data_IF_690916861977
#
_entry.id   IF_690916861977
#
_cell.length_a   1.000
_cell.length_b   1.000
_cell.length_c   1.000
_cell.angle_alpha   90.00
_cell.angle_beta   90.00
_cell.angle_gamma   90.00
#
_symmetry.space_group_name_H-M   'P 1'
#
loop_
_entity.id
_entity.type
_entity.pdbx_description
1 polymer ?
#
# COMPACT_ATOMS: atom_id res chain seq x y z
N UNK A 1 -89.37 -14.62 -1.74
CA UNK A 1 -88.75 -13.16 -2.15
C UNK A 1 -88.06 -12.80 -1.01
N UNK A 2 -86.67 -13.14 -0.96
CA UNK A 2 -85.81 -12.17 0.06
C UNK A 2 -84.95 -11.64 -0.72
N UNK A 3 -85.28 -10.39 0.15
CA UNK A 3 -84.29 -9.11 0.25
C UNK A 3 -83.82 -8.68 1.67
N UNK A 4 -82.23 -8.69 1.97
CA UNK A 4 -81.84 -8.34 2.48
C UNK A 4 -80.79 -7.20 2.10
N UNK A 5 -81.24 -6.27 2.38
CA UNK A 5 -80.18 -4.64 2.51
C UNK A 5 -79.00 -4.71 3.27
N UNK A 6 -78.15 -5.07 2.36
CA UNK A 6 -76.62 -4.63 2.83
C UNK A 6 -76.50 -3.33 3.59
N UNK A 7 -76.32 -3.30 4.90
CA UNK A 7 -75.60 -1.90 5.04
C UNK A 7 -74.48 -1.50 4.41
N UNK A 8 -74.08 -0.17 3.92
CA UNK A 8 -73.46 0.77 3.95
C UNK A 8 -71.82 0.47 4.49
N UNK A 9 -71.38 -0.24 3.92
CA UNK A 9 -69.45 -0.67 4.30
C UNK A 9 -68.75 0.51 3.68
N UNK A 10 -68.63 1.65 4.26
CA UNK A 10 -68.45 3.39 4.07
C UNK A 10 -67.04 2.65 4.10
N UNK A 11 -65.81 2.28 4.07
CA UNK A 11 -64.42 1.84 4.15
C UNK A 11 -63.77 3.11 4.49
N UNK A 12 -63.67 3.97 4.99
CA UNK A 12 -62.98 5.20 6.10
C UNK A 12 -61.97 4.54 5.81
N UNK A 13 -60.69 4.42 5.73
CA UNK A 13 -59.07 4.14 6.28
C UNK A 13 -59.56 5.31 7.27
N UNK A 14 -59.36 5.35 8.23
CA UNK A 14 -59.65 6.59 10.08
C UNK A 14 -57.52 6.18 9.52
N UNK A 15 -57.01 7.16 9.27
CA UNK A 15 -55.51 7.60 9.15
C UNK A 15 -55.26 6.80 10.78
N UNK A 16 -54.06 5.86 10.46
CA UNK A 16 -53.65 5.30 11.67
C UNK A 16 -53.23 5.93 12.16
N UNK A 17 -53.11 6.12 13.50
CA UNK A 17 -52.37 7.22 14.45
C UNK A 17 -51.06 7.43 14.11
N UNK A 18 -50.36 8.43 14.02
CA UNK A 18 -49.36 8.71 13.56
C UNK A 18 -48.39 8.51 14.34
N UNK A 19 -47.61 7.08 14.60
CA UNK A 19 -46.40 6.86 15.00
C UNK A 19 -45.77 7.46 14.64
N UNK A 20 -45.07 8.53 15.32
CA UNK A 20 -43.97 9.35 14.49
C UNK A 20 -43.21 8.59 13.73
N UNK A 21 -42.79 8.62 12.39
CA UNK A 21 -42.29 8.31 11.73
C UNK A 21 -40.97 8.40 11.87
N UNK A 22 -40.53 7.54 12.58
CA UNK A 22 -38.27 7.66 13.05
C UNK A 22 -38.08 7.26 11.93
N UNK A 23 -37.10 8.29 11.20
CA UNK A 23 -36.26 8.07 10.48
C UNK A 23 -35.24 7.42 10.70
N UNK A 24 -35.09 6.39 9.57
CA UNK A 24 -33.85 5.54 10.08
C UNK A 24 -32.64 6.09 8.78
N UNK A 25 -31.41 5.71 9.82
CA UNK A 25 -29.96 5.80 9.23
C UNK A 25 -29.85 4.50 7.93
N UNK A 26 -29.05 4.57 6.87
CA UNK A 26 -28.77 3.29 5.95
C UNK A 26 -27.77 3.40 5.87
N UNK A 27 -26.97 2.70 5.94
CA UNK A 27 -25.77 2.62 5.25
C UNK A 27 -25.76 1.39 3.55
N UNK A 28 -25.43 2.42 2.41
CA UNK A 28 -25.69 1.62 1.03
C UNK A 28 -24.21 1.94 0.25
N UNK A 29 -23.46 0.56 0.08
CA UNK A 29 -22.40 0.21 -1.09
C UNK A 29 -22.41 1.37 -2.63
N UNK A 30 -21.88 2.10 -2.96
CA UNK A 30 -22.85 3.05 -4.07
C UNK A 30 -22.58 1.90 -5.24
N UNK A 31 -21.22 1.17 -5.41
CA UNK A 31 -20.62 0.43 -6.53
C UNK A 31 -21.66 -0.59 -6.97
N UNK A 32 -23.19 -0.96 -6.28
CA UNK A 32 -23.79 -2.02 -6.60
C UNK A 32 -25.20 -2.24 -5.98
N UNK A 33 -25.36 -0.96 -5.22
CA UNK A 33 -26.74 -0.24 -4.64
C UNK A 33 -26.76 -1.36 -3.25
N UNK A 34 -26.13 -1.97 -2.97
CA UNK A 34 -26.36 -2.77 -1.87
C UNK A 34 -26.58 -2.26 -0.49
N UNK A 35 -27.82 -2.64 0.26
CA UNK A 35 -27.85 -1.76 1.28
C UNK A 35 -27.12 -2.94 2.52
N UNK A 36 -25.99 -2.52 3.00
CA UNK A 36 -25.58 -2.73 4.48
C UNK A 36 -25.82 -2.48 5.59
N UNK A 37 -26.54 -1.69 6.08
CA UNK A 37 -27.65 -1.99 7.30
C UNK A 37 -28.77 -0.65 7.42
N UNK A 38 -29.41 -1.47 7.74
CA UNK A 38 -31.02 0.00 8.28
C UNK A 38 -30.92 -0.15 9.80
N UNK A 39 -30.53 1.52 10.16
CA UNK A 39 -30.17 1.41 11.40
C UNK A 39 -29.63 0.31 12.20
N UNK A 40 -29.69 -0.45 13.30
CA UNK A 40 -28.54 -1.19 13.71
C UNK A 40 -28.68 -2.84 12.94
N UNK A 41 -29.61 -2.85 12.22
CA UNK A 41 -29.81 -4.36 11.55
C UNK A 41 -29.03 -4.47 10.35
N UNK A 42 -28.36 -4.63 10.40
CA UNK A 42 -27.40 -5.74 9.36
C UNK A 42 -27.96 -6.60 7.96
N UNK A 43 -28.06 -5.87 6.17
CA UNK A 43 -28.76 -6.44 6.02
C UNK A 43 -27.96 -6.98 4.88
N UNK A 44 -26.52 -7.57 4.68
CA UNK A 44 -25.61 -7.52 4.11
C UNK A 44 -25.25 -8.79 4.65
N UNK A 45 -24.69 -9.88 3.75
CA UNK A 45 -24.26 -11.36 4.41
C UNK A 45 -23.07 -11.01 4.88
N UNK A 46 -22.28 -10.47 4.58
CA UNK A 46 -20.79 -10.32 5.25
C UNK A 46 -20.67 -9.46 6.78
N UNK A 47 -20.83 -10.62 7.67
CA UNK A 47 -20.61 -10.09 8.74
C UNK A 47 -19.61 -8.98 9.46
N UNK A 48 -18.50 -8.84 8.23
CA UNK A 48 -17.51 -7.62 8.75
C UNK A 48 -18.11 -6.30 9.03
N UNK A 49 -19.67 -5.96 8.32
CA UNK A 49 -19.82 -4.78 8.43
C UNK A 49 -21.21 -4.55 9.84
N UNK A 50 -21.29 -3.75 10.43
CA UNK A 50 -21.52 -3.64 11.37
C UNK A 50 -22.39 -1.64 11.45
N UNK A 51 -23.22 -1.53 11.77
CA UNK A 51 -23.82 -0.76 12.32
C UNK A 51 -23.28 -0.17 13.79
N UNK A 52 -22.90 0.71 14.16
CA UNK A 52 -22.39 1.63 15.71
C UNK A 52 -23.77 3.28 15.79
N UNK A 53 -24.54 3.06 16.62
CA UNK A 53 -25.31 3.89 16.67
C UNK A 53 -24.40 4.48 18.72
N UNK A 54 -24.06 6.02 18.42
CA UNK A 54 -23.93 6.55 19.54
C UNK A 54 -25.32 7.87 20.02
N UNK A 55 -25.92 7.08 20.65
CA UNK A 55 -27.06 8.26 21.33
C UNK A 55 -27.03 9.09 22.00
N UNK A 56 -26.23 9.39 22.67
CA UNK A 56 -25.54 10.87 22.78
C UNK A 56 -25.47 11.76 22.15
N UNK A 57 -24.51 11.63 20.85
CA UNK A 57 -24.40 11.99 19.99
C UNK A 57 -24.47 12.26 18.86
N UNK A 58 -25.88 11.31 18.67
CA UNK A 58 -26.68 11.06 17.19
C UNK A 58 -25.66 10.75 15.91
N UNK A 59 -24.75 10.11 16.60
CA UNK A 59 -23.78 9.63 15.11
C UNK A 59 -23.79 8.10 14.80
N UNK A 60 -24.16 7.72 13.69
CA UNK A 60 -24.27 6.48 12.88
C UNK A 60 -22.99 6.33 12.17
N UNK A 61 -22.03 5.09 12.72
CA UNK A 61 -20.93 4.46 12.10
C UNK A 61 -21.32 3.16 10.94
N UNK A 62 -20.50 3.18 10.16
CA UNK A 62 -20.32 1.77 9.34
C UNK A 62 -18.93 1.31 9.84
N UNK A 63 -18.53 0.24 10.85
CA UNK A 63 -17.62 -0.36 11.15
C UNK A 63 -17.59 -1.31 10.05
N UNK A 64 -16.36 -1.14 9.49
CA UNK A 64 -15.70 -2.45 8.52
C UNK A 64 -14.63 -3.59 9.37
N UNK A 65 -15.15 -4.47 9.78
CA UNK A 65 -13.51 -5.46 10.43
C UNK A 65 -13.32 -6.20 9.36
N UNK A 66 -11.57 -5.52 9.63
CA UNK A 66 -10.62 -6.28 8.69
C UNK A 66 -10.52 -5.99 6.77
N UNK A 67 -10.47 -4.47 7.35
CA UNK A 67 -10.63 -3.81 5.79
C UNK A 67 -9.95 -4.56 4.90
N UNK A 68 -10.44 -4.51 3.92
CA UNK A 68 -9.86 -4.91 2.16
C UNK A 68 -9.63 -4.10 1.02
N UNK A 69 -8.78 -4.36 0.09
CA UNK A 69 -8.26 -3.42 -0.58
C UNK A 69 -9.86 -3.10 -1.40
N UNK A 70 -10.76 -4.61 -1.79
CA UNK A 70 -12.07 -4.14 -2.49
C UNK A 70 -12.86 -4.13 -1.61
N UNK A 71 -12.90 -3.29 -0.66
CA UNK A 71 -13.75 -2.36 -0.04
C UNK A 71 -13.66 -0.87 -0.15
N UNK A 72 -12.78 -0.46 -0.74
CA UNK A 72 -12.70 0.79 -0.95
C UNK A 72 -13.43 1.12 -2.00
N UNK A 73 -13.56 2.71 -1.76
CA UNK A 73 -15.11 2.98 -2.69
C UNK A 73 -15.80 3.83 -2.12
N UNK A 74 -17.16 4.33 -2.71
CA UNK A 74 -17.78 5.61 -2.15
C UNK A 74 -19.16 4.40 -1.46
N UNK A 75 -19.79 5.21 -0.24
CA UNK A 75 -20.48 4.77 0.38
C UNK A 75 -21.44 5.91 0.38
N UNK A 76 -23.02 5.58 1.05
CA UNK A 76 -23.94 6.62 1.32
C UNK A 76 -24.45 5.72 2.85
N UNK A 77 -24.52 7.43 3.47
CA UNK A 77 -25.30 7.50 4.59
C UNK A 77 -26.38 8.06 3.89
N UNK A 78 -27.91 7.32 4.43
CA UNK A 78 -29.12 7.70 3.73
C UNK A 78 -29.87 7.86 5.41
N UNK A 79 -30.81 8.92 4.99
CA UNK A 79 -31.90 9.51 6.06
C UNK A 79 -32.93 8.56 5.61
N UNK A 80 -34.22 8.52 6.24
CA UNK A 80 -35.28 7.88 5.24
C UNK A 80 -36.23 9.14 5.62
N UNK A 81 -35.82 10.45 5.97
CA UNK A 81 -36.75 11.44 5.47
C UNK A 81 -37.87 11.30 4.44
N UNK A 82 -38.43 12.18 4.51
CA UNK A 82 -39.25 12.73 2.80
C UNK A 82 -38.75 14.59 2.74
N UNK A 83 -38.04 14.96 1.92
CA UNK A 83 -37.28 13.77 0.70
C UNK A 83 -36.30 13.33 1.62
N UNK A 84 -35.81 11.93 0.58
CA UNK A 84 -34.45 11.64 1.81
C UNK A 84 -33.25 12.27 1.41
N UNK A 85 -31.85 12.39 2.96
CA UNK A 85 -30.99 13.40 2.70
C UNK A 85 -30.19 12.01 2.65
N UNK A 86 -29.26 12.26 2.14
CA UNK A 86 -27.89 11.74 1.59
C UNK A 86 -26.32 12.48 1.72
N UNK A 87 -26.15 11.41 2.75
CA UNK A 87 -24.59 11.95 2.77
C UNK A 87 -23.43 10.90 2.09
N UNK A 88 -22.59 11.13 1.34
CA UNK A 88 -21.53 10.11 0.33
C UNK A 88 -20.04 10.51 0.99
N UNK A 89 -19.27 9.04 1.69
CA UNK A 89 -18.36 8.96 2.20
C UNK A 89 -17.27 8.12 1.13
N UNK A 90 -15.94 8.82 1.04
CA UNK A 90 -15.19 7.40 0.29
C UNK A 90 -14.35 7.36 1.09
N UNK A 91 -14.48 5.77 1.03
CA UNK A 91 -13.35 4.69 1.62
C UNK A 91 -12.18 4.65 0.81
N UNK A 92 -11.18 5.28 1.22
CA UNK A 92 -9.95 4.35 0.68
C UNK A 92 -9.53 4.04 1.25
N UNK A 93 -9.08 2.51 1.14
CA UNK A 93 -7.65 1.32 2.22
C UNK A 93 -5.98 1.80 1.63
N UNK A 94 -5.49 1.84 2.46
CA UNK A 94 -4.31 2.08 2.55
C UNK A 94 -3.43 0.59 3.42
N UNK A 95 -2.52 0.17 2.23
CA UNK A 95 -1.44 -1.17 3.22
C UNK A 95 -0.19 0.11 3.26
N UNK A 96 -0.10 -0.48 4.52
CA UNK A 96 1.33 0.40 5.36
C UNK A 96 2.81 -0.79 4.49
N UNK A 97 3.54 0.41 3.84
CA UNK A 97 5.00 -0.11 3.56
C UNK A 97 5.95 0.51 3.68
N UNK A 98 7.25 -0.61 3.96
CA UNK A 98 8.26 -0.30 4.73
C UNK A 98 9.39 -0.41 3.14
N UNK A 99 10.39 0.66 3.55
CA UNK A 99 11.31 0.91 2.82
C UNK A 99 12.70 1.36 3.51
N UNK A 100 14.11 0.84 2.67
CA UNK A 100 15.33 0.99 2.77
C UNK A 100 15.73 2.32 2.33
N UNK A 101 16.03 3.47 3.04
CA UNK A 101 16.95 4.92 2.00
C UNK A 101 18.07 4.15 1.73
N UNK A 102 17.93 4.61 0.54
CA UNK A 102 19.80 4.62 0.08
C UNK A 102 20.15 4.04 -1.02
N UNK A 103 21.62 3.34 -1.58
CA UNK A 103 21.65 2.77 -2.64
C UNK A 103 21.71 1.16 -2.09
N UNK A 104 21.12 0.57 -3.12
CA UNK A 104 20.86 -0.92 -2.85
C UNK A 104 21.83 -1.96 -4.16
N UNK A 105 22.81 -2.42 -3.50
CA UNK A 105 23.76 -2.95 -2.26
C UNK A 105 24.04 -1.26 -1.91
N UNK A 106 24.52 -1.55 -0.36
CA UNK A 106 25.09 -0.52 0.27
C UNK A 106 26.96 -1.00 0.20
N UNK A 107 27.57 -0.45 -0.20
CA UNK A 107 29.60 -0.72 0.15
C UNK A 107 30.25 0.41 1.10
N UNK A 108 30.64 0.12 1.98
CA UNK A 108 30.93 0.59 2.89
C UNK A 108 32.71 0.57 2.80
N UNK A 109 33.60 1.18 3.49
CA UNK A 109 34.96 0.51 3.94
C UNK A 109 34.69 0.43 5.54
N UNK A 110 35.86 -0.56 5.85
CA UNK A 110 36.53 -0.84 7.40
C UNK A 110 36.59 0.45 7.60
N UNK A 111 36.16 0.45 8.97
CA UNK A 111 35.82 1.52 10.03
C UNK A 111 35.01 2.49 9.92
N UNK A 112 34.33 2.63 8.93
CA UNK A 112 32.98 3.36 8.30
C UNK A 112 31.73 3.09 9.52
N UNK A 113 31.02 3.89 9.70
CA UNK A 113 29.68 3.95 10.30
C UNK A 113 28.48 3.00 9.35
N UNK A 114 27.70 1.95 9.40
CA UNK A 114 26.47 1.49 8.97
C UNK A 114 25.61 2.26 9.34
N UNK A 115 24.57 3.38 8.27
CA UNK A 115 23.14 3.90 8.69
C UNK A 115 22.21 3.84 7.89
N UNK A 116 21.70 2.66 8.55
CA UNK A 116 20.47 2.07 7.51
C UNK A 116 19.11 3.18 8.43
N UNK A 117 18.64 3.79 7.41
CA UNK A 117 17.12 4.30 7.67
C UNK A 117 16.20 3.69 7.03
N UNK A 118 14.86 2.96 7.59
CA UNK A 118 14.21 2.46 7.04
C UNK A 118 12.78 3.53 7.36
N UNK A 119 11.68 3.80 6.59
CA UNK A 119 10.52 4.29 6.39
C UNK A 119 9.52 3.39 6.21
N UNK A 120 8.59 3.59 6.82
CA UNK A 120 6.91 3.06 6.78
C UNK A 120 6.20 3.77 6.56
N UNK A 121 5.94 3.83 5.26
CA UNK A 121 4.86 4.78 4.74
C UNK A 121 3.61 4.40 4.50
N UNK A 122 2.24 4.96 4.74
CA UNK A 122 0.79 4.48 4.31
C UNK A 122 0.87 3.83 5.43
N UNK A 123 1.12 4.29 6.87
CA UNK A 123 0.49 3.71 8.00
C UNK A 123 -0.47 4.53 8.92
N UNK A 124 -1.23 4.73 8.69
CA UNK A 124 -2.35 5.46 9.74
C UNK A 124 -2.26 5.01 11.13
N UNK A 125 -2.14 3.91 11.22
CA UNK A 125 -1.56 3.37 12.72
C UNK A 125 -0.32 2.94 12.62
N UNK A 126 0.88 3.72 13.60
CA UNK A 126 2.32 3.64 13.62
C UNK A 126 2.82 1.99 14.06
N UNK A 127 3.65 1.35 13.83
CA UNK A 127 4.01 -0.16 14.43
C UNK A 127 4.35 -0.20 15.57
N UNK A 128 3.57 -1.14 16.65
CA UNK A 128 4.16 -1.33 17.48
C UNK A 128 5.72 -1.48 17.86
N UNK A 129 5.92 -2.12 17.32
CA UNK A 129 7.40 -2.49 16.93
C UNK A 129 8.23 -2.58 15.79
N UNK A 130 9.47 -1.86 15.65
CA UNK A 130 10.29 -2.64 14.14
C UNK A 130 11.71 -3.14 14.52
N UNK A 131 11.42 -4.10 14.16
CA UNK A 131 12.91 -5.01 14.58
C UNK A 131 13.84 -5.40 13.10
N UNK A 132 15.46 -5.15 13.77
CA UNK A 132 16.28 -4.91 12.67
C UNK A 132 17.19 -6.58 13.23
N UNK A 133 17.46 -7.16 12.11
CA UNK A 133 18.31 -8.33 11.76
C UNK A 133 18.95 -7.75 10.72
N UNK A 134 20.27 -8.74 11.17
CA UNK A 134 21.23 -8.95 10.52
C UNK A 134 21.69 -10.53 10.11
N UNK A 135 21.44 -11.03 8.70
CA UNK A 135 21.23 -12.16 8.26
C UNK A 135 19.89 -12.71 8.81
N UNK A 136 19.97 -14.09 9.42
CA UNK A 136 18.93 -14.39 10.41
C UNK A 136 19.02 -13.54 11.62
N UNK A 137 19.85 -12.88 12.23
CA UNK A 137 19.97 -12.41 13.89
C UNK A 137 19.55 -11.54 14.01
N UNK A 138 18.67 -11.44 14.84
CA UNK A 138 17.91 -10.19 15.44
C UNK A 138 19.20 -9.67 16.05
N UNK A 139 19.18 -8.07 15.73
CA UNK A 139 20.31 -7.00 16.31
C UNK A 139 19.86 -6.69 17.28
N UNK A 140 20.69 -6.66 18.86
CA UNK A 140 20.34 -6.46 19.77
C UNK A 140 20.35 -4.74 19.98
N UNK A 141 19.05 -4.22 20.61
CA UNK A 141 19.12 -2.71 21.19
C UNK A 141 19.67 -2.09 22.35
N UNK A 142 20.35 -3.20 22.85
CA UNK A 142 21.49 -2.20 24.05
C UNK A 142 23.10 -2.82 23.65
N UNK A 143 23.24 -2.68 22.41
CA UNK A 143 24.73 -3.06 22.04
C UNK A 143 25.34 -1.85 22.59
N UNK A 144 26.59 -1.76 23.10
CA UNK A 144 27.56 -0.63 23.04
C UNK A 144 27.79 -0.12 21.67
N UNK A 145 28.40 -0.79 20.76
CA UNK A 145 28.78 -0.61 19.38
C UNK A 145 27.59 0.33 18.44
N UNK A 146 26.14 0.00 18.81
CA UNK A 146 25.13 0.62 17.91
C UNK A 146 23.74 0.86 18.35
N UNK A 147 23.01 1.87 17.63
CA UNK A 147 22.09 2.43 18.39
C UNK A 147 20.89 1.98 17.18
N UNK A 148 19.55 1.59 17.71
CA UNK A 148 18.66 1.52 17.08
C UNK A 148 17.26 3.04 17.48
N UNK A 149 17.04 3.94 16.89
CA UNK A 149 16.00 5.04 16.98
C UNK A 149 14.84 4.49 16.07
N UNK A 150 13.52 4.70 16.59
CA UNK A 150 12.29 5.05 16.04
C UNK A 150 11.38 5.98 16.49
N UNK A 151 10.65 6.94 15.47
CA UNK A 151 10.37 8.13 15.77
C UNK A 151 9.02 7.85 14.71
N UNK A 152 7.63 8.68 14.99
CA UNK A 152 6.93 8.98 14.07
C UNK A 152 7.31 10.50 13.20
N UNK A 153 7.58 10.39 11.67
CA UNK A 153 8.24 10.95 11.02
C UNK A 153 6.96 12.13 10.02
N UNK A 154 5.82 11.14 10.33
CA UNK A 154 4.72 12.08 9.96
C UNK A 154 3.08 11.50 10.18
N UNK A 155 2.44 11.94 10.12
CA UNK A 155 1.18 11.63 10.31
C UNK A 155 0.91 9.82 10.02
N UNK A 156 1.30 9.43 8.79
CA UNK A 156 0.81 7.92 8.52
C UNK A 156 2.82 7.41 7.81
N UNK A 157 3.70 8.24 8.67
CA UNK A 157 4.70 7.62 8.73
C UNK A 157 5.71 7.53 10.02
N UNK A 158 6.43 6.29 9.83
CA UNK A 158 7.42 5.90 11.13
C UNK A 158 8.65 5.61 10.16
N UNK A 159 9.59 6.50 10.89
CA UNK A 159 11.22 6.24 10.76
C UNK A 159 11.77 5.30 11.95
N UNK A 160 12.48 3.96 11.57
CA UNK A 160 13.45 3.63 12.02
C UNK A 160 14.78 3.87 11.57
N UNK A 161 16.05 3.64 12.56
CA UNK A 161 17.25 4.13 12.25
C UNK A 161 18.14 3.11 12.94
N UNK A 162 19.35 2.28 12.15
CA UNK A 162 19.88 1.07 12.88
C UNK A 162 21.54 1.97 12.19
N UNK A 163 22.09 2.08 13.58
CA UNK A 163 23.79 2.93 12.97
C UNK A 163 24.12 1.88 13.89
N UNK A 164 25.40 1.55 13.37
CA UNK A 164 26.50 0.78 14.15
C UNK A 164 27.69 1.14 13.53
N UNK A 165 28.64 1.83 14.50
CA UNK A 165 29.92 2.10 14.28
C UNK A 165 30.81 1.24 13.96
N UNK A 166 32.12 1.76 13.81
CA UNK A 166 33.30 0.70 13.74
C UNK A 166 32.99 -0.38 12.58
N UNK A 167 32.39 -0.47 11.67
CA UNK A 167 32.00 -0.83 10.48
C UNK A 167 33.44 -2.41 10.08
N UNK A 168 33.24 -3.73 10.59
CA UNK A 168 34.34 -4.56 10.20
C UNK A 168 33.58 -5.86 8.74
N UNK A 169 34.35 -6.76 8.26
CA UNK A 169 33.65 -7.15 7.26
C UNK A 169 33.03 -8.33 7.52
N UNK A 170 33.13 -8.28 9.28
CA UNK A 170 32.06 -9.27 9.47
C UNK A 170 30.68 -9.11 9.80
N UNK A 171 30.37 -7.44 9.41
CA UNK A 171 29.61 -6.65 9.73
C UNK A 171 28.69 -6.57 8.30
N UNK A 172 29.43 -7.39 7.27
CA UNK A 172 28.90 -7.55 5.70
C UNK A 172 27.35 -8.41 6.06
N UNK A 173 26.50 -8.46 5.53
CA UNK A 173 25.42 -9.81 5.12
C UNK A 173 24.33 -8.38 4.65
N UNK A 174 23.03 -8.86 4.97
CA UNK A 174 22.09 -8.34 4.74
C UNK A 174 21.24 -8.20 5.73
N UNK A 175 20.79 -6.75 5.86
CA UNK A 175 20.07 -6.30 6.81
C UNK A 175 19.15 -5.90 6.65
N UNK A 176 17.48 -6.22 7.53
CA UNK A 176 16.41 -6.68 7.69
C UNK A 176 15.51 -5.64 8.46
N UNK A 177 14.86 -4.64 7.76
CA UNK A 177 13.66 -4.00 8.62
C UNK A 177 12.62 -4.96 8.72
N UNK A 178 11.81 -4.96 9.71
CA UNK A 178 10.66 -5.72 10.12
C UNK A 178 10.55 -5.14 11.26
N UNK A 179 8.94 -4.34 10.41
CA UNK A 179 7.55 -3.78 11.07
C UNK A 179 6.64 -4.59 11.52
N UNK A 180 5.68 -4.66 12.72
CA UNK A 180 4.55 -5.15 13.19
C UNK A 180 3.56 -5.13 12.34
N UNK A 181 3.64 -4.38 11.46
CA UNK A 181 2.37 -3.55 10.44
C UNK A 181 2.55 -3.84 9.50
N UNK A 182 3.72 -4.30 8.13
CA UNK A 182 3.60 -4.49 6.70
C UNK A 182 4.68 -5.36 6.76
N UNK A 183 4.94 -5.67 5.35
CA UNK A 183 5.92 -6.72 5.44
C UNK A 183 7.50 -5.96 5.35
N UNK A 184 7.85 -6.96 5.46
CA UNK A 184 9.54 -6.71 5.79
C UNK A 184 10.28 -6.10 4.74
N UNK A 185 11.61 -5.72 4.71
CA UNK A 185 12.74 -5.18 3.37
C UNK A 185 13.90 -5.03 3.98
N UNK A 186 14.39 -5.69 2.91
CA UNK A 186 15.89 -5.90 3.44
C UNK A 186 16.82 -5.49 1.97
N UNK A 187 18.28 -5.33 2.96
CA UNK A 187 19.07 -4.12 1.70
C UNK A 187 20.55 -5.33 2.10
N UNK A 188 21.24 -5.54 1.24
CA UNK A 188 22.88 -5.70 1.36
C UNK A 188 23.74 -5.14 1.33
N UNK A 189 24.32 -5.49 2.94
CA UNK A 189 25.58 -4.42 2.68
C UNK A 189 27.23 -5.10 2.59
N UNK A 190 28.09 -4.35 2.26
CA UNK A 190 29.67 -4.59 2.21
C UNK A 190 30.33 -3.45 2.42
N UNK A 191 30.97 -4.35 3.69
CA UNK A 191 32.03 -3.46 4.19
C UNK A 191 33.48 -4.27 3.40
N UNK A 192 33.98 -3.42 2.79
CA UNK A 192 35.37 -3.41 2.01
C UNK A 192 36.53 -2.80 2.95
N UNK A 193 37.58 -4.06 2.68
CA UNK A 193 38.65 -3.73 3.46
C UNK A 193 39.71 -2.86 2.49
N UNK A 194 40.11 -1.81 2.98
CA UNK A 194 40.70 -0.43 2.53
C UNK A 194 41.70 -0.78 1.94
N UNK A 195 42.64 -2.26 2.18
CA UNK A 195 43.35 -2.41 0.87
C UNK A 195 43.37 -2.43 -0.61
N UNK A 196 42.05 -2.43 -1.15
CA UNK A 196 41.30 -2.72 -2.30
C UNK A 196 41.10 -1.02 -2.96
N UNK A 197 42.26 -0.42 -3.43
CA UNK A 197 42.24 0.70 -4.23
C UNK A 197 41.45 2.09 -3.82
N UNK A 198 42.47 2.42 -3.64
CA UNK A 198 42.99 4.59 -3.63
C UNK A 198 43.14 4.32 -5.45
N UNK A 199 42.34 3.68 -6.10
CA UNK A 199 42.07 3.95 -7.72
C UNK A 199 40.56 4.42 -8.33
N UNK A 200 40.97 5.45 -8.05
CA UNK A 200 39.29 5.96 -9.33
C UNK A 200 39.80 5.80 -10.26
N UNK A 201 38.76 4.64 -10.71
CA UNK A 201 39.51 4.22 -12.26
C UNK A 201 38.60 5.91 -13.08
N UNK A 202 39.77 6.26 -13.69
CA UNK A 202 39.34 7.79 -14.31
C UNK A 202 39.05 6.84 -15.84
N UNK A 203 37.82 6.66 -16.16
CA UNK A 203 37.25 6.70 -17.87
C UNK A 203 38.18 7.36 -18.43
N UNK A 204 39.39 7.01 -19.24
CA UNK A 204 40.12 7.84 -20.49
C UNK A 204 39.13 7.52 -21.61
N UNK A 205 37.98 8.28 -21.93
CA UNK A 205 38.22 8.44 -23.26
C UNK A 205 38.64 8.92 -23.69
N UNK A 206 39.94 8.28 -24.51
CA UNK A 206 40.90 8.43 -25.89
C UNK A 206 40.35 7.82 -27.03
N UNK A 207 39.19 8.98 -27.53
CA UNK A 207 39.30 8.77 -29.04
C UNK A 207 39.66 9.91 -29.61
N UNK A 208 41.08 10.53 -29.88
CA UNK A 208 42.02 11.58 -30.26
C UNK A 208 41.81 11.11 -32.03
N UNK A 209 41.27 12.11 -32.63
CA UNK A 209 41.33 11.96 -34.05
C UNK A 209 42.40 12.35 -34.49
N UNK A 210 43.20 11.79 -35.36
CA UNK A 210 44.39 12.38 -36.47
C UNK A 210 44.12 11.41 -37.53
N UNK A 211 44.12 12.65 -38.53
CA UNK A 211 43.57 12.46 -39.95
C UNK A 211 45.27 12.10 -40.34
N UNK A 212 44.93 11.32 -41.24
CA UNK A 212 46.27 11.33 -42.15
C UNK A 212 45.55 10.27 -43.43
N UNK A 213 45.97 10.82 -44.56
CA UNK A 213 45.07 10.74 -46.23
C UNK A 213 46.36 9.32 -46.59
N UNK A 214 45.61 8.93 -47.52
CA UNK A 214 46.16 8.58 -48.72
C UNK A 214 45.42 7.01 -49.55
N UNK A 215 44.90 7.61 -50.52
CA UNK A 215 44.60 6.53 -51.96
C UNK A 215 43.06 5.13 -51.61
N UNK A 216 42.50 5.35 -52.51
CA UNK A 216 41.54 3.94 -53.10
C UNK A 216 42.68 3.35 -54.32
N UNK A 217 42.19 2.06 -54.90
CA UNK A 217 40.90 2.32 -55.15
C UNK A 217 40.26 0.65 -55.42
N UNK A 218 38.72 0.74 -55.56
CA UNK A 218 37.87 -0.66 -56.49
C UNK A 218 38.41 -1.81 -56.43
N UNK A 219 36.92 -2.44 -56.18
CA UNK A 219 36.45 -3.24 -57.03
C UNK A 219 35.10 -3.68 -56.32
N UNK A 220 34.03 -3.19 -56.51
CA UNK A 220 33.11 -4.11 -57.68
C UNK A 220 32.12 -5.08 -57.17
N UNK A 221 30.81 -4.56 -57.57
CA UNK A 221 29.56 -5.35 -56.92
C UNK A 221 29.11 -6.80 -58.14
N UNK A 222 28.98 -7.48 -57.19
CA UNK A 222 28.73 -8.91 -58.05
C UNK A 222 27.68 -9.38 -57.43
N UNK A 223 26.37 -8.77 -57.44
CA UNK A 223 24.43 -9.86 -57.35
C UNK A 223 24.62 -10.70 -58.68
N UNK A 224 24.52 -11.87 -58.50
CA UNK A 224 23.84 -12.95 -59.79
C UNK A 224 23.58 -14.38 -58.94
N UNK A 225 22.49 -14.78 -58.00
CA UNK A 225 21.44 -16.04 -58.85
C UNK A 225 22.03 -17.05 -58.65
N UNK A 226 21.07 -17.81 -58.28
CA UNK A 226 21.44 -19.47 -58.65
C UNK A 226 21.89 -20.81 -57.25
N UNK A 227 20.94 -21.54 -56.42
CA UNK A 227 19.93 -21.86 -57.24
C UNK A 227 18.93 -22.53 -56.19
N UNK A 228 17.52 -22.52 -56.72
CA UNK A 228 16.47 -22.81 -56.57
C UNK A 228 15.70 -24.56 -55.72
N UNK A 229 14.67 -24.75 -55.17
CA UNK A 229 13.48 -25.55 -55.30
C UNK A 229 14.44 -26.99 -54.39
N UNK A 230 13.44 -27.40 -53.61
CA UNK A 230 12.35 -28.56 -54.03
C UNK A 230 11.57 -28.47 -52.59
N UNK A 231 10.32 -28.07 -52.35
CA UNK A 231 8.91 -28.54 -52.34
C UNK A 231 8.74 -29.61 -52.30
N UNK A 232 7.20 -29.72 -51.43
CA UNK A 232 6.30 -30.49 -51.05
C UNK A 232 6.35 -30.63 -49.31
N UNK A 233 5.15 -30.24 -48.18
CA UNK A 233 3.73 -30.33 -49.03
C UNK A 233 3.10 -29.46 -47.98
#
# INVERSE_FOLDING_TARGET
>A
MQSYVFPNFQWRPERPPIKEAVCKVSWIRRRDFHVLTVGLDTYTTDDRFEAVHVEKNNDWTLKIKFAQLWDEGLYECQVSSDPKISLFVNLSIVVAKASILGPHPLFLKTGSSINLTCVITQSPEPPVFVFWYHDDRMINYDSARGEITMYKSSEDSTTSRLFIKDATAEDSGNYTCCPSNTQATSIPVYVLNGTYGERPAAIQHDANISTSSSSSPNFSILLFLLLTAIVSR
#
